data_IF_270209703636
#
_entry.id   IF_270209703636
#
_cell.length_a   1.000
_cell.length_b   1.000
_cell.length_c   1.000
_cell.angle_alpha   90.00
_cell.angle_beta   90.00
_cell.angle_gamma   90.00
#
_symmetry.space_group_name_H-M   'P 1'
#
loop_
_entity.id
_entity.type
_entity.pdbx_description
1 polymer ?
#
# COMPACT_ATOMS: atom_id res chain seq x y z
N UNK A 1 -15.19 53.19 -19.40
CA UNK A 1 -14.88 53.12 -18.57
C UNK A 1 -15.22 51.94 -17.55
N UNK A 2 -16.96 51.49 -18.02
CA UNK A 2 -17.41 50.09 -17.70
C UNK A 2 -17.12 48.70 -18.15
N UNK A 3 -16.34 48.55 -19.39
CA UNK A 3 -16.25 47.52 -20.18
C UNK A 3 -14.73 47.07 -19.19
N UNK A 4 -13.58 47.70 -18.65
CA UNK A 4 -12.63 47.40 -18.20
C UNK A 4 -13.06 46.89 -16.47
N UNK A 5 -14.03 47.08 -15.78
CA UNK A 5 -14.14 47.04 -14.61
C UNK A 5 -14.64 45.72 -14.94
N UNK A 6 -15.82 45.15 -16.06
CA UNK A 6 -16.36 44.19 -16.00
C UNK A 6 -14.84 42.45 -16.86
N UNK A 7 -13.79 43.45 -17.00
CA UNK A 7 -12.76 42.13 -17.71
C UNK A 7 -12.01 41.73 -16.14
N UNK A 8 -11.89 42.70 -15.44
CA UNK A 8 -11.14 42.53 -14.07
C UNK A 8 -12.47 41.63 -13.46
N UNK A 9 -12.65 41.89 -13.56
CA UNK A 9 -14.18 41.04 -12.66
C UNK A 9 -14.22 39.52 -13.20
N UNK A 10 -13.87 39.53 -14.29
CA UNK A 10 -14.41 37.96 -14.87
C UNK A 10 -12.57 37.33 -14.78
N UNK A 11 -11.66 38.21 -15.02
CA UNK A 11 -10.58 37.32 -14.96
C UNK A 11 -10.71 36.72 -13.67
N UNK A 12 -10.87 37.29 -12.44
CA UNK A 12 -10.86 37.08 -10.74
C UNK A 12 -11.44 36.16 -10.38
N UNK A 13 -13.09 35.90 -11.20
CA UNK A 13 -13.84 35.01 -11.30
C UNK A 13 -13.35 34.02 -11.60
N UNK A 14 -12.62 33.57 -13.03
CA UNK A 14 -11.97 32.25 -13.32
C UNK A 14 -10.46 31.87 -12.46
N UNK A 15 -9.80 33.26 -12.37
CA UNK A 15 -9.04 32.68 -11.26
C UNK A 15 -9.09 32.15 -10.09
N UNK A 16 -10.15 32.44 -9.86
CA UNK A 16 -10.75 32.24 -8.22
C UNK A 16 -11.31 30.37 -8.56
N UNK A 17 -12.20 30.57 -9.67
CA UNK A 17 -12.83 29.04 -10.12
C UNK A 17 -11.63 27.90 -10.65
N UNK A 18 -10.66 28.72 -11.40
CA UNK A 18 -9.21 27.60 -11.05
C UNK A 18 -8.72 27.30 -10.24
N UNK A 19 -8.63 28.35 -9.19
CA UNK A 19 -8.27 27.82 -7.93
C UNK A 19 -9.13 27.02 -6.82
N UNK A 20 -10.39 27.29 -6.94
CA UNK A 20 -11.49 26.02 -6.03
C UNK A 20 -11.30 24.55 -6.97
N UNK A 21 -11.17 24.42 -8.47
CA UNK A 21 -11.11 23.41 -8.98
C UNK A 21 -9.62 22.22 -8.69
N UNK A 22 -8.88 23.45 -8.39
CA UNK A 22 -6.99 22.85 -8.53
C UNK A 22 -7.15 21.92 -6.47
N UNK A 23 -7.76 22.91 -5.80
CA UNK A 23 -7.98 22.30 -4.47
C UNK A 23 -9.39 20.76 -4.58
N UNK A 24 -10.36 21.08 -5.16
CA UNK A 24 -10.94 19.85 -5.59
C UNK A 24 -10.24 18.81 -6.20
N UNK A 25 -9.52 19.06 -7.31
CA UNK A 25 -8.99 17.57 -7.91
C UNK A 25 -7.74 16.87 -6.66
N UNK A 26 -6.87 18.06 -5.87
CA UNK A 26 -6.45 17.59 -4.67
C UNK A 26 -6.76 16.64 -3.77
N UNK A 27 -7.86 17.33 -3.18
CA UNK A 27 -8.97 16.64 -2.53
C UNK A 27 -9.57 14.85 -3.26
N UNK A 28 -9.95 14.96 -4.07
CA UNK A 28 -10.24 13.89 -4.89
C UNK A 28 -8.79 13.24 -4.72
N UNK A 29 -7.72 13.37 -5.90
CA UNK A 29 -6.25 12.49 -5.73
C UNK A 29 -6.46 12.02 -3.43
N UNK A 30 -5.99 13.03 -2.61
CA UNK A 30 -6.01 12.72 -1.41
C UNK A 30 -6.98 11.28 -0.90
N UNK A 31 -8.08 11.61 -1.31
CA UNK A 31 -9.18 10.31 -1.10
C UNK A 31 -8.77 9.08 -1.75
N UNK A 32 -8.39 9.12 -2.95
CA UNK A 32 -8.48 8.40 -4.14
C UNK A 32 -6.81 7.53 -3.61
N UNK A 33 -5.76 8.18 -2.81
CA UNK A 33 -4.48 7.40 -2.60
C UNK A 33 -4.91 6.99 -0.93
N UNK A 34 -5.57 7.41 -0.92
CA UNK A 34 -5.86 6.82 0.85
C UNK A 34 -6.61 5.63 0.62
N UNK A 35 -7.32 5.52 -0.58
CA UNK A 35 -7.87 4.21 -0.68
C UNK A 35 -7.19 3.12 -2.14
N UNK A 36 -6.07 3.36 -2.24
CA UNK A 36 -5.05 2.86 -2.93
C UNK A 36 -4.74 1.29 -2.01
N UNK A 37 -5.53 -0.18 -2.71
CA UNK A 37 -4.67 -0.98 -1.98
C UNK A 37 -3.24 -0.91 -2.05
N UNK A 38 -2.26 -1.47 -0.68
CA UNK A 38 -1.17 -2.01 -0.83
C UNK A 38 -0.42 -2.27 -2.05
N UNK A 39 0.85 -2.27 -2.31
CA UNK A 39 1.50 -3.28 -3.48
C UNK A 39 1.30 -4.93 -3.37
N UNK A 40 1.59 -4.89 -2.04
CA UNK A 40 1.65 -6.20 -1.42
C UNK A 40 0.46 -6.65 0.02
N UNK A 41 -0.21 -7.16 0.22
CA UNK A 41 -0.84 -7.51 1.06
C UNK A 41 -1.10 -8.48 1.78
N UNK A 42 -1.02 -9.20 2.98
CA UNK A 42 -0.86 -10.77 3.61
C UNK A 42 -2.24 -10.44 3.86
N UNK A 43 -2.97 -12.15 3.55
CA UNK A 43 -4.12 -12.80 3.58
C UNK A 43 -3.79 -14.04 4.61
N UNK A 44 -4.91 -14.34 5.03
CA UNK A 44 -4.94 -15.82 5.94
C UNK A 44 -5.36 -16.89 5.39
N UNK A 45 -5.11 -17.85 4.84
CA UNK A 45 -5.55 -18.53 4.46
C UNK A 45 -6.37 -20.01 5.14
N UNK A 46 -5.54 -20.31 6.05
CA UNK A 46 -5.48 -21.47 7.03
C UNK A 46 -4.61 -21.99 7.80
N UNK A 47 -5.14 -22.46 9.16
CA UNK A 47 -4.14 -22.67 10.15
C UNK A 47 -2.96 -21.66 10.22
N UNK A 48 -1.63 -22.19 9.53
CA UNK A 48 -0.49 -21.29 9.56
C UNK A 48 -0.16 -21.20 8.37
N UNK A 49 -1.01 -21.32 7.65
CA UNK A 49 -0.72 -21.07 6.28
C UNK A 49 -1.00 -19.57 5.71
N UNK A 50 -0.61 -18.77 5.21
CA UNK A 50 -0.22 -17.16 4.83
C UNK A 50 0.00 -17.26 3.35
N UNK A 51 -0.73 -15.88 2.67
CA UNK A 51 0.06 -15.74 1.45
C UNK A 51 0.42 -14.06 1.52
N UNK A 52 0.98 -13.84 0.89
CA UNK A 52 1.77 -12.51 0.39
C UNK A 52 1.04 -12.29 -1.13
N UNK A 53 0.20 -11.08 -1.40
CA UNK A 53 -0.83 -11.09 -2.68
C UNK A 53 -0.38 -9.58 -3.23
N UNK A 54 0.63 -10.13 -4.27
CA UNK A 54 0.78 -8.92 -5.61
C UNK A 54 -0.62 -8.52 -6.18
N UNK A 55 -0.76 -6.94 -5.55
CA UNK A 55 -2.24 -6.48 -6.10
C UNK A 55 -1.89 -5.29 -7.14
N UNK A 56 -0.28 -5.14 -7.69
CA UNK A 56 -0.16 -4.45 -8.83
C UNK A 56 -0.07 -5.54 -9.80
N UNK A 57 -0.29 -4.79 -11.07
CA UNK A 57 -0.42 -5.81 -12.65
C UNK A 57 1.78 -6.18 -13.66
N UNK A 58 2.23 -5.48 -12.45
CA UNK A 58 4.14 -6.04 -12.47
C UNK A 58 4.48 -6.82 -11.45
N UNK A 59 5.55 -7.81 -12.08
CA UNK A 59 5.92 -8.91 -10.99
C UNK A 59 6.40 -7.71 -9.87
N UNK A 60 6.84 -8.67 -8.96
CA UNK A 60 7.37 -7.68 -7.46
C UNK A 60 8.83 -8.81 -6.64
N UNK A 61 9.33 -8.36 -6.66
CA UNK A 61 10.30 -9.50 -6.34
C UNK A 61 10.68 -9.10 -4.57
N UNK A 62 10.43 -9.86 -3.95
CA UNK A 62 11.05 -9.84 -2.01
C UNK A 62 12.60 -9.78 -1.93
N UNK A 63 13.47 -9.02 -1.90
CA UNK A 63 14.71 -9.50 -1.82
C UNK A 63 15.04 -10.15 -0.21
N UNK A 64 14.60 -9.68 0.91
CA UNK A 64 14.37 -9.92 2.19
C UNK A 64 13.65 -9.29 3.66
N UNK A 65 13.47 -9.94 4.05
CA UNK A 65 12.87 -9.69 5.66
C UNK A 65 13.90 -8.88 6.52
N UNK A 66 13.24 -7.03 6.56
CA UNK A 66 14.08 -6.71 7.16
C UNK A 66 14.06 -6.27 9.06
N UNK A 67 12.82 -6.84 9.22
CA UNK A 67 12.67 -7.43 10.60
C UNK A 67 12.95 -9.02 10.61
N UNK A 68 13.70 -9.13 10.03
CA UNK A 68 13.43 -11.02 10.52
C UNK A 68 13.75 -11.66 12.07
N UNK A 69 14.66 -10.43 12.81
CA UNK A 69 14.58 -11.29 14.50
C UNK A 69 13.47 -10.86 15.12
N UNK A 70 12.57 -9.92 14.40
CA UNK A 70 10.86 -9.97 14.82
C UNK A 70 10.07 -10.88 14.33
N UNK A 71 10.25 -11.31 13.60
CA UNK A 71 9.35 -12.34 12.62
C UNK A 71 9.90 -13.66 13.09
N UNK A 72 10.88 -14.80 13.75
CA UNK A 72 11.84 -15.89 13.74
C UNK A 72 10.84 -17.08 13.53
N UNK A 73 9.47 -16.37 12.98
CA UNK A 73 8.31 -18.04 13.30
C UNK A 73 7.42 -17.29 11.58
N UNK A 74 8.12 -16.88 10.79
CA UNK A 74 7.95 -16.65 9.51
C UNK A 74 9.38 -17.41 8.45
N UNK A 75 8.68 -18.45 7.43
CA UNK A 75 8.82 -19.02 6.70
C UNK A 75 8.81 -18.63 5.64
N UNK A 76 8.62 -17.49 4.87
CA UNK A 76 9.21 -17.01 3.31
C UNK A 76 10.31 -17.03 2.94
N UNK A 77 10.75 -17.89 1.78
CA UNK A 77 11.92 -18.06 1.31
C UNK A 77 11.98 -16.69 0.46
N UNK A 78 12.84 -16.04 0.40
CA UNK A 78 13.73 -14.31 -0.12
C UNK A 78 14.79 -15.12 -0.47
N UNK A 79 15.35 -14.56 -1.65
CA UNK A 79 14.14 -13.81 -2.17
C UNK A 79 13.45 -14.53 -3.40
N UNK A 80 12.46 -13.38 -3.45
CA UNK A 80 11.00 -14.27 -3.97
C UNK A 80 10.63 -13.46 -4.91
N UNK A 81 10.10 -13.64 -6.76
CA UNK A 81 9.33 -13.11 -7.07
C UNK A 81 7.92 -13.73 -7.33
N UNK A 82 7.10 -12.81 -6.83
CA UNK A 82 5.38 -13.23 -7.16
C UNK A 82 5.17 -12.31 -8.34
N UNK A 83 4.20 -13.21 -9.20
CA UNK A 83 3.84 -12.43 -10.63
C UNK A 83 2.84 -11.43 -10.28
N UNK A 84 2.62 -10.67 -10.95
CA UNK A 84 1.55 -9.74 -11.04
C UNK A 84 0.39 -10.58 -10.79
N UNK A 85 -0.76 -9.66 -10.01
CA UNK A 85 -2.23 -10.50 -9.57
C UNK A 85 -2.30 -11.71 -9.06
N UNK A 86 -1.10 -11.82 -8.63
CA UNK A 86 -0.50 -13.54 -8.01
C UNK A 86 -0.13 -13.29 -6.40
N UNK A 87 -0.08 -15.07 -5.87
CA UNK A 87 0.01 -14.90 -4.68
C UNK A 87 1.01 -16.14 -4.18
N UNK A 88 2.06 -15.85 -3.42
CA UNK A 88 3.11 -16.55 -3.21
C UNK A 88 2.26 -16.80 -1.13
N UNK A 89 2.03 -18.50 -1.42
CA UNK A 89 1.61 -19.05 0.01
C UNK A 89 3.44 -19.21 0.52
N UNK A 90 3.45 -18.87 2.11
CA UNK A 90 4.33 -19.03 2.95
C UNK A 90 3.93 -19.88 4.05
N UNK A 91 4.36 -19.92 5.44
CA UNK A 91 4.14 -20.47 6.64
C UNK A 91 4.51 -19.40 7.75
N UNK A 92 3.47 -19.19 8.39
CA UNK A 92 4.05 -18.61 9.65
C UNK A 92 3.41 -18.61 10.90
N UNK A 93 3.74 -18.94 12.15
CA UNK A 93 3.36 -19.36 13.56
C UNK A 93 2.97 -18.39 13.96
N UNK A 94 2.45 -18.73 15.16
CA UNK A 94 2.26 -17.50 16.40
C UNK A 94 3.27 -17.87 17.26
N UNK A 95 4.06 -16.66 18.01
CA UNK A 95 4.77 -17.18 18.80
C UNK A 95 4.37 -17.74 20.02
N UNK A 96 5.46 -17.99 21.26
CA UNK A 96 5.23 -18.81 22.26
C UNK A 96 4.44 -17.68 23.28
N UNK A 97 4.01 -16.44 23.28
CA UNK A 97 3.12 -16.01 23.39
C UNK A 97 1.76 -15.85 23.11
N UNK A 98 1.51 -16.42 21.74
CA UNK A 98 0.44 -16.24 20.94
C UNK A 98 -0.22 -15.35 20.06
N UNK A 99 0.88 -14.02 19.79
CA UNK A 99 0.87 -13.48 18.57
C UNK A 99 1.53 -13.60 17.64
N UNK A 100 0.88 -13.32 16.69
CA UNK A 100 1.67 -13.45 15.37
C UNK A 100 2.71 -11.49 15.18
N UNK A 101 3.76 -11.88 14.68
CA UNK A 101 4.30 -10.26 14.04
C UNK A 101 3.06 -9.30 13.73
N UNK A 102 3.00 -8.42 14.19
CA UNK A 102 1.96 -7.14 13.40
C UNK A 102 1.98 -6.93 12.24
N UNK A 103 3.18 -6.63 11.73
CA UNK A 103 3.98 -6.39 10.59
C UNK A 103 5.04 -7.21 9.82
N UNK A 104 5.26 -7.27 8.79
CA UNK A 104 6.97 -7.53 8.32
C UNK A 104 7.00 -6.52 7.58
N UNK A 105 8.06 -5.88 7.71
CA UNK A 105 8.88 -5.33 6.78
C UNK A 105 9.55 -5.77 5.71
N UNK A 106 9.94 -5.13 4.41
CA UNK A 106 10.09 -6.28 3.04
C UNK A 106 11.02 -5.50 2.56
N UNK A 107 12.23 -5.57 1.97
CA UNK A 107 12.99 -4.89 0.81
C UNK A 107 12.96 -5.41 -0.44
N UNK A 108 12.04 -4.44 -1.35
CA UNK A 108 11.07 -4.74 -2.43
C UNK A 108 12.38 -4.31 -3.37
N UNK A 109 12.60 -4.93 -4.56
CA UNK A 109 13.39 -4.82 -5.66
C UNK A 109 12.95 -3.64 -6.55
N UNK A 110 13.59 -2.92 -6.67
CA UNK A 110 13.16 -1.13 -6.98
C UNK A 110 12.18 -0.09 -6.34
N UNK A 111 11.94 -0.47 -5.51
CA UNK A 111 11.72 0.35 -3.75
C UNK A 111 12.83 0.74 -3.40
N UNK A 112 12.87 2.15 -2.84
CA UNK A 112 14.01 2.82 -2.37
C UNK A 112 13.56 2.72 -0.89
N UNK A 113 12.81 3.05 -0.53
CA UNK A 113 12.15 2.40 0.83
C UNK A 113 11.56 0.61 1.09
N UNK A 114 11.67 0.17 2.61
CA UNK A 114 11.26 -0.76 2.48
C UNK A 114 10.06 -0.70 2.46
N UNK A 115 8.87 -1.92 2.24
CA UNK A 115 7.72 -2.09 2.38
C UNK A 115 6.79 -2.45 3.69
N UNK A 116 6.37 -2.04 4.23
CA UNK A 116 5.42 -2.70 5.56
C UNK A 116 4.19 -3.13 5.48
N UNK A 117 4.08 -4.22 5.50
CA UNK A 117 2.62 -5.15 5.24
C UNK A 117 2.33 -5.99 6.45
N UNK A 118 0.80 -5.14 6.87
CA UNK A 118 0.30 -5.36 7.98
C UNK A 118 -0.38 -7.05 7.99
N UNK A 119 -0.18 -8.10 9.09
CA UNK A 119 -1.00 -9.14 8.79
C UNK A 119 -2.53 -8.76 9.58
N UNK A 120 -3.44 -9.27 8.83
CA UNK A 120 -4.88 -9.12 9.44
C UNK A 120 -5.23 -9.76 10.87
N UNK A 121 -5.54 -8.51 11.26
CA UNK A 121 -6.31 -8.71 12.86
C UNK A 121 -6.95 -9.93 13.64
N UNK A 122 -7.39 -10.47 11.79
CA UNK A 122 -8.32 -11.52 12.72
C UNK A 122 -7.56 -12.91 11.37
N UNK A 123 -7.17 -14.08 11.62
CA UNK A 123 -7.94 -14.84 10.63
C UNK A 123 -9.45 -14.86 10.07
N UNK A 124 -9.43 -14.83 8.59
CA UNK A 124 -11.01 -14.52 8.58
C UNK A 124 -11.14 -15.85 8.31
N UNK A 125 -12.40 -16.41 8.84
CA UNK A 125 -13.14 -17.25 9.05
C UNK A 125 -13.79 -18.16 7.79
#
# INVERSE_FOLDING_TARGET
>A
MQAALSAAQLVKAAEDQAAAAKQQAGSVKSIADHFKTPPLVIEHTTGVLWRIRNTTQQPLTIESIVNADEAPTIELKVPTTIPGLRSQEFMGFKSGQGLFPAELVLKVSGLTEPLTVSFPSTPSK
#
